data_IF_309787643754
#
_entry.id   IF_309787643754
#
_cell.length_a   1.000
_cell.length_b   1.000
_cell.length_c   1.000
_cell.angle_alpha   90.00
_cell.angle_beta   90.00
_cell.angle_gamma   90.00
#
_symmetry.space_group_name_H-M   'P 1'
#
loop_
_entity.id
_entity.type
_entity.pdbx_description
1 polymer ?
#
# COMPACT_ATOMS: atom_id res chain seq x y z
N UNK A 1 -42.94 7.21 -13.37
CA UNK A 1 -41.86 8.31 -13.96
C UNK A 1 -40.57 7.70 -13.90
N UNK A 2 -40.07 7.27 -15.35
CA UNK A 2 -38.97 6.82 -16.17
C UNK A 2 -37.74 7.41 -15.65
N UNK A 3 -37.11 6.53 -15.39
CA UNK A 3 -35.65 6.41 -14.84
C UNK A 3 -34.68 7.64 -15.44
N UNK A 4 -34.99 7.92 -16.47
CA UNK A 4 -34.31 8.91 -17.12
C UNK A 4 -34.67 10.40 -16.41
N UNK A 5 -35.84 10.36 -16.14
CA UNK A 5 -36.28 11.49 -15.72
C UNK A 5 -35.54 11.85 -14.37
N UNK A 6 -35.25 11.24 -13.19
CA UNK A 6 -34.59 11.63 -12.16
C UNK A 6 -33.21 12.11 -12.65
N UNK A 7 -32.17 10.99 -13.65
CA UNK A 7 -31.42 11.65 -13.69
C UNK A 7 -31.03 13.26 -14.07
N UNK A 8 -32.01 13.90 -15.10
CA UNK A 8 -31.95 15.29 -15.60
C UNK A 8 -32.42 16.31 -14.19
N UNK A 9 -33.12 15.53 -13.58
CA UNK A 9 -33.51 16.52 -12.06
C UNK A 9 -32.05 16.30 -11.26
N UNK A 10 -31.43 15.80 -11.11
CA UNK A 10 -30.40 15.36 -10.51
C UNK A 10 -29.13 16.32 -10.85
N UNK A 11 -29.25 16.08 -12.44
CA UNK A 11 -28.31 16.93 -12.98
C UNK A 11 -28.47 18.61 -12.35
N UNK A 12 -29.85 19.20 -12.91
CA UNK A 12 -30.08 20.37 -12.87
C UNK A 12 -29.54 21.00 -10.91
N UNK A 13 -30.00 20.09 -10.00
CA UNK A 13 -29.65 20.38 -8.64
C UNK A 13 -28.52 20.65 -8.49
N UNK A 14 -27.98 19.55 -8.75
CA UNK A 14 -26.13 19.35 -8.88
C UNK A 14 -25.39 20.88 -8.97
N UNK A 15 -25.77 21.34 -10.34
CA UNK A 15 -25.33 22.52 -10.71
C UNK A 15 -26.01 23.97 -9.74
N UNK A 16 -27.25 23.54 -9.51
CA UNK A 16 -27.72 24.52 -8.25
C UNK A 16 -26.80 24.76 -7.10
N UNK A 17 -26.74 23.64 -6.52
CA UNK A 17 -25.85 23.56 -5.10
C UNK A 17 -24.45 24.07 -5.16
N UNK A 18 -24.38 23.25 -6.46
CA UNK A 18 -22.52 23.54 -6.69
C UNK A 18 -22.39 25.46 -6.72
N UNK A 19 -22.93 25.85 -7.28
CA UNK A 19 -23.09 27.70 -7.57
C UNK A 19 -23.62 28.26 -5.90
N UNK A 20 -23.87 27.45 -5.22
CA UNK A 20 -24.25 27.83 -3.73
C UNK A 20 -23.22 27.95 -3.10
N UNK A 21 -22.65 26.70 -3.01
CA UNK A 21 -21.72 26.53 -2.10
C UNK A 21 -20.01 26.56 -2.39
N UNK A 22 -20.30 27.24 -3.64
CA UNK A 22 -19.08 27.29 -4.39
C UNK A 22 -17.71 28.01 -3.29
N UNK A 23 -18.60 28.97 -1.74
CA UNK A 23 -18.01 29.45 -1.03
C UNK A 23 -17.35 28.89 0.23
N UNK A 24 -18.49 27.48 0.82
CA UNK A 24 -18.12 27.18 1.55
C UNK A 24 -17.78 25.77 2.01
N UNK A 25 -16.58 25.51 1.11
CA UNK A 25 -15.81 24.71 0.96
C UNK A 25 -14.65 24.18 1.91
N UNK A 26 -15.18 24.50 2.93
CA UNK A 26 -13.93 24.33 4.03
C UNK A 26 -14.32 23.89 5.34
N UNK A 27 -14.79 22.56 5.57
CA UNK A 27 -15.87 21.56 6.31
C UNK A 27 -15.31 20.07 5.96
N UNK A 28 -15.35 19.55 7.64
CA UNK A 28 -14.89 18.12 6.99
C UNK A 28 -15.99 17.64 6.51
N UNK A 29 -15.63 16.65 5.87
CA UNK A 29 -16.47 15.55 4.58
C UNK A 29 -17.97 15.39 4.72
N UNK A 30 -18.10 14.96 6.59
CA UNK A 30 -19.37 14.65 7.10
C UNK A 30 -20.15 15.96 6.89
N UNK A 31 -19.77 16.88 7.10
CA UNK A 31 -20.18 18.05 7.53
C UNK A 31 -20.74 18.95 6.03
N UNK A 32 -19.72 18.46 5.29
CA UNK A 32 -20.62 18.77 3.77
C UNK A 32 -21.17 17.90 3.47
N UNK A 33 -21.26 16.49 3.79
CA UNK A 33 -22.23 15.63 3.31
C UNK A 33 -23.96 16.20 4.04
N UNK A 34 -23.83 16.48 5.12
CA UNK A 34 -25.02 17.16 5.11
C UNK A 34 -25.63 18.50 5.27
N UNK A 35 -24.68 19.00 4.85
CA UNK A 35 -24.85 20.92 4.31
C UNK A 35 -25.27 20.46 2.82
N UNK A 36 -25.18 19.42 1.91
CA UNK A 36 -25.56 19.80 0.65
C UNK A 36 -26.65 18.93 0.68
N UNK A 37 -26.88 17.56 1.51
CA UNK A 37 -28.16 16.73 1.72
C UNK A 37 -29.67 17.85 1.96
N UNK A 38 -28.95 18.94 2.95
CA UNK A 38 -30.72 19.43 3.59
C UNK A 38 -30.64 20.65 2.09
N UNK A 39 -29.46 21.15 1.65
CA UNK A 39 -29.39 22.77 0.73
C UNK A 39 -30.25 21.85 -0.68
N UNK A 40 -30.04 20.17 -1.05
CA UNK A 40 -30.88 19.56 -2.20
C UNK A 40 -31.97 19.55 -1.52
N UNK A 41 -32.64 19.16 -0.25
CA UNK A 41 -34.13 18.83 -0.17
C UNK A 41 -34.87 19.97 0.09
N UNK A 42 -34.08 21.44 0.41
CA UNK A 42 -34.43 22.54 0.61
C UNK A 42 -35.06 23.10 -0.77
N UNK A 43 -33.95 23.09 -1.83
CA UNK A 43 -34.66 23.39 -3.16
C UNK A 43 -35.70 22.71 -4.07
N UNK A 44 -35.37 21.30 -3.54
CA UNK A 44 -36.97 20.51 -4.20
C UNK A 44 -38.25 20.89 -3.26
N UNK A 45 -38.15 21.36 -2.12
CA UNK A 45 -39.10 21.49 -1.58
C UNK A 45 -39.67 23.02 -2.31
N UNK A 46 -38.87 23.96 -2.44
CA UNK A 46 -39.08 25.60 -2.78
C UNK A 46 -39.57 25.38 -4.44
N UNK A 47 -39.21 24.61 -5.16
CA UNK A 47 -39.21 24.23 -6.65
C UNK A 47 -40.45 23.22 -6.61
N UNK A 48 -41.45 23.17 -5.57
CA UNK A 48 -42.37 21.91 -5.75
C UNK A 48 -42.21 20.88 -6.14
N UNK A 49 -41.11 19.70 -6.33
CA UNK A 49 -40.91 19.35 -7.23
C UNK A 49 -41.80 17.46 -6.93
N UNK A 50 -42.86 17.52 -7.34
CA UNK A 50 -43.70 16.20 -6.95
C UNK A 50 -43.00 14.88 -7.48
N UNK A 51 -41.93 14.31 -6.22
CA UNK A 51 -41.44 13.32 -6.15
C UNK A 51 -41.88 12.23 -5.37
N UNK A 52 -42.42 10.91 -5.42
CA UNK A 52 -42.40 10.09 -4.24
C UNK A 52 -41.58 9.91 -3.29
N UNK A 53 -41.68 9.51 -1.85
CA UNK A 53 -40.63 9.39 -0.80
C UNK A 53 -39.76 8.74 -1.31
N UNK A 54 -39.81 7.75 -1.65
CA UNK A 54 -38.24 6.65 -2.72
C UNK A 54 -37.59 7.57 -3.81
N UNK A 55 -38.43 8.00 -4.43
CA UNK A 55 -37.89 8.58 -5.91
C UNK A 55 -37.18 9.92 -5.01
N UNK A 56 -37.14 10.64 -3.93
CA UNK A 56 -36.68 11.36 -3.33
C UNK A 56 -35.73 11.58 -2.64
N UNK A 57 -35.40 10.21 -1.95
CA UNK A 57 -34.11 9.74 -1.10
C UNK A 57 -32.99 9.23 -2.26
N UNK A 58 -33.85 8.76 -3.29
CA UNK A 58 -32.44 8.54 -4.69
C UNK A 58 -31.94 9.45 -5.20
N UNK A 59 -33.20 10.60 -5.78
CA UNK A 59 -32.45 11.78 -5.97
C UNK A 59 -31.77 12.43 -4.94
N UNK A 60 -31.68 12.61 -4.14
CA UNK A 60 -30.79 13.38 -2.90
C UNK A 60 -29.43 12.50 -2.94
N UNK A 61 -29.63 11.36 -2.52
CA UNK A 61 -28.33 10.29 -2.41
C UNK A 61 -27.44 10.46 -3.46
N UNK A 62 -28.57 10.62 -4.99
CA UNK A 62 -27.33 10.89 -5.96
C UNK A 62 -26.74 11.96 -6.15
N UNK A 63 -27.54 12.94 -5.86
CA UNK A 63 -26.67 14.76 -6.00
C UNK A 63 -25.74 14.65 -4.35
N UNK A 64 -25.92 14.16 -3.95
CA UNK A 64 -24.87 13.91 -2.44
C UNK A 64 -23.78 13.04 -3.04
N UNK A 65 -24.02 12.05 -3.21
CA UNK A 65 -22.38 10.82 -3.31
C UNK A 65 -21.75 11.99 -4.67
N UNK A 66 -22.58 12.06 -5.88
CA UNK A 66 -21.92 13.36 -6.58
C UNK A 66 -21.10 14.01 -6.18
N UNK A 67 -21.66 15.08 -5.14
CA UNK A 67 -20.78 16.33 -4.68
C UNK A 67 -19.84 16.11 -3.74
N UNK A 68 -19.85 15.04 -2.92
CA UNK A 68 -19.23 14.87 -1.88
C UNK A 68 -18.31 12.95 -1.63
N UNK A 69 -19.06 12.75 -2.63
CA UNK A 69 -18.26 11.10 -2.44
C UNK A 69 -17.31 10.95 -3.98
N UNK A 70 -16.92 9.65 -4.17
CA UNK A 70 -16.20 9.58 -5.44
C UNK A 70 -16.94 8.96 -6.37
N UNK A 71 -18.63 10.03 -6.43
CA UNK A 71 -18.89 9.17 -7.76
C UNK A 71 -19.39 8.14 -7.73
N UNK A 72 -19.35 7.26 -9.58
CA UNK A 72 -19.48 6.10 -9.79
C UNK A 72 -18.12 5.11 -8.67
N UNK A 73 -17.49 5.38 -8.17
CA UNK A 73 -16.48 4.54 -7.91
C UNK A 73 -17.03 4.38 -6.35
N UNK A 74 -18.21 4.58 -5.74
CA UNK A 74 -18.48 4.67 -4.30
C UNK A 74 -18.89 3.46 -4.19
N UNK A 75 -19.55 2.60 -4.79
CA UNK A 75 -20.23 1.38 -4.75
C UNK A 75 -18.72 0.16 -5.24
N UNK A 76 -17.83 0.51 -5.82
CA UNK A 76 -17.10 -0.64 -6.02
C UNK A 76 -16.10 -0.23 -5.05
N UNK A 77 -15.46 0.79 -4.50
CA UNK A 77 -14.67 0.84 -3.37
C UNK A 77 -15.68 0.54 -1.97
N UNK A 78 -16.53 0.50 -1.70
CA UNK A 78 -17.25 -0.65 -1.09
C UNK A 78 -17.25 -2.04 -1.09
N UNK A 79 -17.23 -2.55 -2.05
CA UNK A 79 -17.67 -4.37 -2.33
C UNK A 79 -15.67 -4.40 -1.56
N UNK A 80 -16.04 -5.64 -1.01
CA UNK A 80 -15.15 -5.90 -0.28
C UNK A 80 -13.63 -6.68 -1.02
N UNK A 81 -14.48 -7.14 -2.23
CA UNK A 81 -14.00 -7.95 -3.13
C UNK A 81 -13.34 -7.12 -4.12
N UNK A 82 -13.29 -6.28 -3.90
CA UNK A 82 -12.27 -5.45 -4.71
C UNK A 82 -11.20 -4.73 -4.33
N UNK A 83 -10.02 -5.23 -4.98
CA UNK A 83 -8.81 -4.92 -4.29
C UNK A 83 -7.96 -3.18 -4.62
N UNK A 84 -8.15 -3.25 -6.29
CA UNK A 84 -8.05 -2.05 -6.75
C UNK A 84 -9.14 -1.59 -8.21
N UNK A 85 -9.66 -0.25 -8.09
CA UNK A 85 -9.78 0.13 -9.47
C UNK A 85 -9.81 1.59 -9.83
N UNK A 86 -10.00 1.02 -11.44
CA UNK A 86 -8.86 2.01 -12.23
C UNK A 86 -9.86 2.62 -13.36
N UNK A 87 -9.77 3.68 -13.66
CA UNK A 87 -10.45 4.76 -14.27
C UNK A 87 -9.83 5.08 -15.70
N UNK A 88 -9.83 4.72 -16.72
CA UNK A 88 -9.64 5.15 -18.05
C UNK A 88 -9.91 6.10 -19.11
N UNK A 89 -9.80 7.60 -18.68
CA UNK A 89 -11.06 8.32 -19.09
C UNK A 89 -12.34 7.96 -18.37
N UNK A 90 -13.36 9.01 -18.97
CA UNK A 90 -14.91 8.73 -17.85
C UNK A 90 -15.45 7.60 -17.83
N UNK A 91 -15.15 6.68 -19.45
CA UNK A 91 -16.42 5.73 -19.37
C UNK A 91 -15.50 4.76 -19.47
N UNK A 92 -14.13 4.13 -19.55
CA UNK A 92 -13.60 3.19 -18.87
C UNK A 92 -13.23 2.73 -17.61
N UNK A 93 -13.92 2.21 -16.90
CA UNK A 93 -13.63 1.90 -15.03
C UNK A 93 -13.37 0.33 -15.17
N UNK A 94 -12.29 -0.26 -14.43
CA UNK A 94 -11.88 -1.26 -14.12
C UNK A 94 -12.14 -1.75 -13.06
N UNK A 95 -12.38 -2.94 -12.16
CA UNK A 95 -12.17 -3.21 -11.29
C UNK A 95 -11.58 -4.53 -11.03
N UNK A 96 -10.46 -4.47 -10.14
CA UNK A 96 -9.84 -6.06 -9.79
C UNK A 96 -10.36 -7.15 -8.41
N UNK A 97 -10.86 -7.93 -8.85
CA UNK A 97 -11.31 -9.04 -8.00
C UNK A 97 -10.59 -10.28 -7.97
N UNK A 98 -9.86 -10.65 -7.00
CA UNK A 98 -9.16 -12.25 -7.34
C UNK A 98 -7.93 -12.22 -8.24
N UNK A 99 -7.21 -11.05 -8.09
CA UNK A 99 -6.06 -10.40 -9.49
C UNK A 99 -6.78 -10.69 -10.45
N UNK A 100 -7.56 -10.50 -10.71
CA UNK A 100 -8.14 -10.60 -12.20
C UNK A 100 -8.78 -9.12 -12.34
N UNK A 101 -8.39 -8.40 -13.61
CA UNK A 101 -9.01 -6.89 -13.41
C UNK A 101 -10.17 -7.16 -14.92
N UNK A 102 -11.25 -6.30 -14.60
CA UNK A 102 -12.60 -6.53 -15.16
C UNK A 102 -12.76 -5.44 -15.78
N UNK A 103 -13.29 -5.29 -16.93
CA UNK A 103 -14.32 -3.74 -17.24
C UNK A 103 -15.79 -3.72 -16.19
N UNK A 104 -16.31 -2.92 -15.53
CA UNK A 104 -17.17 -2.35 -14.68
C UNK A 104 -18.18 -2.02 -15.90
N UNK A 105 -19.77 -1.76 -15.47
CA UNK A 105 -20.45 -1.44 -15.79
C UNK A 105 -20.80 0.37 -15.60
N UNK A 106 -20.02 0.61 -14.35
CA UNK A 106 -20.42 2.11 -14.28
C UNK A 106 -18.99 3.52 -15.37
N UNK A 107 -19.43 4.37 -15.05
CA UNK A 107 -18.70 5.16 -16.23
C UNK A 107 -19.43 6.97 -15.05
N UNK A 108 -18.20 7.50 -15.17
CA UNK A 108 -18.38 8.84 -15.31
C UNK A 108 -19.09 9.58 -16.09
N UNK A 109 -20.10 10.86 -15.80
CA UNK A 109 -20.67 11.79 -16.94
C UNK A 109 -19.83 12.30 -18.13
N UNK A 110 -18.49 12.54 -17.63
CA UNK A 110 -17.70 13.40 -18.45
C UNK A 110 -16.21 13.36 -17.97
N UNK A 111 -15.18 13.94 -18.74
CA UNK A 111 -14.17 14.13 -18.13
C UNK A 111 -14.06 15.31 -17.00
N UNK A 112 -14.89 15.98 -17.05
CA UNK A 112 -14.65 17.41 -15.99
C UNK A 112 -15.56 16.78 -14.76
N UNK A 113 -16.28 15.56 -14.90
CA UNK A 113 -16.81 14.74 -13.45
C UNK A 113 -15.72 13.84 -12.61
N UNK A 114 -14.82 13.49 -13.78
CA UNK A 114 -13.82 12.41 -13.56
C UNK A 114 -12.36 13.36 -12.63
N UNK A 115 -12.33 14.11 -13.33
CA UNK A 115 -11.55 15.53 -12.93
C UNK A 115 -11.77 16.00 -11.68
N UNK A 116 -13.49 16.31 -11.19
CA UNK A 116 -13.74 17.00 -9.95
C UNK A 116 -13.72 15.65 -8.87
N UNK A 117 -13.51 14.48 -8.98
CA UNK A 117 -13.60 13.41 -8.42
C UNK A 117 -11.99 13.46 -7.49
N UNK A 118 -10.92 13.61 -9.06
CA UNK A 118 -9.72 13.11 -9.07
C UNK A 118 -9.17 14.78 -7.85
N UNK A 119 -9.58 15.87 -7.94
CA UNK A 119 -9.46 17.28 -7.46
C UNK A 119 -10.25 16.92 -6.03
N UNK A 120 -10.76 16.79 -5.57
CA UNK A 120 -11.23 15.73 -4.49
C UNK A 120 -10.49 14.84 -3.52
N UNK A 121 -10.24 14.09 -3.98
CA UNK A 121 -9.08 13.18 -3.78
C UNK A 121 -7.71 13.92 -3.33
N UNK A 122 -7.57 14.47 -4.01
CA UNK A 122 -5.78 14.58 -4.32
C UNK A 122 -5.85 16.28 -3.15
N UNK A 123 -7.20 16.92 -3.15
CA UNK A 123 -7.37 18.20 -2.31
C UNK A 123 -7.37 18.01 -0.78
N UNK A 124 -7.86 16.91 -0.62
CA UNK A 124 -8.08 16.12 0.39
C UNK A 124 -6.77 15.65 1.68
N UNK A 125 -5.98 15.72 0.60
CA UNK A 125 -4.46 14.43 0.91
C UNK A 125 -3.91 16.45 1.35
N UNK A 126 -4.16 17.22 1.39
CA UNK A 126 -3.50 18.35 1.02
C UNK A 126 -2.64 18.89 -0.28
N UNK A 127 -2.64 18.06 -1.28
CA UNK A 127 -1.96 18.01 -2.60
C UNK A 127 -2.90 18.81 -3.32
N UNK A 128 -2.35 18.89 -4.87
CA UNK A 128 -2.99 19.84 -5.70
C UNK A 128 -2.37 18.79 -6.76
N UNK A 129 -2.96 18.98 -8.00
CA UNK A 129 -3.37 18.37 -9.76
C UNK A 129 -3.14 19.13 -10.32
N UNK A 130 -2.17 19.55 -11.67
CA UNK A 130 -2.91 20.43 -12.55
C UNK A 130 -2.10 20.14 -13.58
N UNK A 131 -2.80 21.49 -14.38
CA UNK A 131 -1.08 21.33 -15.58
C UNK A 131 0.03 21.34 -15.58
N UNK A 132 0.46 22.70 -14.77
CA UNK A 132 1.73 22.29 -13.95
C UNK A 132 2.31 21.63 -13.27
N UNK A 133 1.18 20.63 -12.87
CA UNK A 133 1.72 19.18 -12.09
C UNK A 133 1.01 18.33 -12.05
N UNK A 134 0.65 17.58 -13.78
CA UNK A 134 -0.14 17.04 -14.07
C UNK A 134 -0.30 15.40 -13.73
N UNK A 135 0.54 15.05 -12.30
CA UNK A 135 0.52 13.75 -11.69
C UNK A 135 0.63 13.89 -9.97
N UNK A 136 0.16 12.96 -9.28
CA UNK A 136 -0.34 13.31 -7.98
C UNK A 136 -0.64 11.69 -7.59
N UNK A 137 0.29 11.55 -5.95
CA UNK A 137 -0.31 10.35 -5.29
C UNK A 137 -1.13 10.84 -4.25
N UNK A 138 -2.09 10.24 -3.99
CA UNK A 138 -2.92 10.81 -2.55
C UNK A 138 -2.99 9.55 -2.15
N UNK A 139 -3.93 9.91 -0.74
CA UNK A 139 -4.59 8.21 0.19
C UNK A 139 -5.81 8.91 0.81
N UNK A 140 -6.82 7.91 0.60
CA UNK A 140 -7.92 7.99 0.90
C UNK A 140 -7.90 7.98 2.41
N UNK A 141 -8.94 8.44 3.51
CA UNK A 141 -9.19 8.29 4.82
C UNK A 141 -9.16 6.93 5.45
N UNK A 142 -9.54 5.97 4.39
CA UNK A 142 -9.54 4.12 4.98
C UNK A 142 -8.00 3.94 4.33
N UNK A 143 -6.83 4.80 3.88
CA UNK A 143 -5.70 4.49 3.90
C UNK A 143 -5.33 3.67 2.37
N UNK A 144 -6.48 3.67 1.42
CA UNK A 144 -6.58 3.47 0.12
C UNK A 144 -5.50 4.32 -0.76
N UNK A 145 -4.56 3.61 -1.82
CA UNK A 145 -3.18 4.50 -2.16
C UNK A 145 -3.93 5.04 -3.51
N UNK A 146 -4.20 6.18 -4.01
CA UNK A 146 -4.28 6.68 -4.93
C UNK A 146 -3.50 7.60 -5.87
N UNK A 147 -3.13 6.90 -7.65
CA UNK A 147 -2.55 7.38 -8.75
C UNK A 147 -3.60 8.25 -9.50
N UNK A 148 -2.86 9.51 -9.79
CA UNK A 148 -3.83 10.31 -11.02
C UNK A 148 -3.26 11.30 -11.64
N UNK A 149 -3.59 10.95 -13.16
CA UNK A 149 -2.48 11.31 -13.96
C UNK A 149 -3.67 12.08 -15.22
N UNK A 150 -3.23 13.46 -15.40
CA UNK A 150 -4.18 14.54 -15.71
C UNK A 150 -3.28 14.85 -17.45
N UNK A 151 -3.90 15.38 -18.16
CA UNK A 151 -3.53 15.78 -19.59
C UNK A 151 -2.20 17.01 -19.05
N UNK A 152 -1.23 17.33 -19.80
CA UNK A 152 -1.15 16.91 -21.36
C UNK A 152 -0.69 15.28 -21.24
N UNK A 153 -0.12 14.80 -19.86
CA UNK A 153 1.06 13.09 -19.98
C UNK A 153 -0.26 12.25 -20.41
N UNK A 154 -1.72 12.44 -19.75
CA UNK A 154 -2.23 11.30 -20.20
C UNK A 154 -3.33 11.48 -21.10
N UNK A 155 -2.87 11.02 -22.37
CA UNK A 155 -3.37 11.43 -23.76
C UNK A 155 -4.22 11.45 -24.27
N UNK A 156 -5.37 10.49 -23.26
CA UNK A 156 -6.73 10.03 -24.02
C UNK A 156 -8.10 10.60 -22.82
N UNK A 157 -7.24 11.56 -21.66
CA UNK A 157 -8.24 12.19 -20.67
C UNK A 157 -7.63 11.84 -19.37
N UNK A 158 -8.02 12.22 -18.19
CA UNK A 158 -7.25 11.99 -17.01
C UNK A 158 -7.81 10.19 -16.32
N UNK A 159 -6.71 10.05 -15.69
CA UNK A 159 -6.46 8.36 -15.68
C UNK A 159 -6.23 8.43 -13.91
N UNK A 160 -6.83 7.82 -13.32
CA UNK A 160 -7.21 7.28 -11.93
C UNK A 160 -6.92 5.87 -11.31
N UNK A 161 -6.21 5.92 -10.75
CA UNK A 161 -6.00 4.14 -9.64
C UNK A 161 -5.69 4.38 -8.33
N UNK A 162 -7.04 3.39 -7.97
CA UNK A 162 -6.98 3.06 -6.61
C UNK A 162 -6.99 1.88 -5.95
N UNK A 163 -5.90 1.52 -5.92
CA UNK A 163 -5.49 0.67 -4.62
C UNK A 163 -5.97 0.53 -3.28
N UNK A 164 -6.83 -0.50 -3.59
CA UNK A 164 -7.33 -0.25 -1.59
C UNK A 164 -6.77 -1.24 -0.60
N UNK A 165 -6.68 -0.29 0.81
CA UNK A 165 -6.33 -0.49 2.07
C UNK A 165 -6.79 -2.32 2.00
N UNK A 166 -6.11 -3.30 2.36
CA UNK A 166 -6.55 -4.47 2.55
C UNK A 166 -6.73 -4.33 4.07
N UNK A 167 -8.49 -4.42 4.70
CA UNK A 167 -8.69 -4.17 5.86
C UNK A 167 -8.55 -6.00 6.57
N UNK A 168 -7.97 -6.67 5.84
CA UNK A 168 -8.17 -8.59 6.08
C UNK A 168 -6.05 -8.44 6.25
N UNK A 169 -6.09 -8.96 7.59
CA UNK A 169 -5.02 -9.41 8.09
C UNK A 169 -4.55 -10.75 7.75
N UNK A 170 -4.31 -11.25 7.20
CA UNK A 170 -3.57 -12.82 6.87
C UNK A 170 -2.35 -13.33 7.92
N UNK A 171 -2.98 -13.93 8.68
CA UNK A 171 -2.09 -14.58 9.38
C UNK A 171 -1.46 -15.52 9.08
N UNK A 172 -0.63 -16.50 10.04
CA UNK A 172 0.31 -17.61 9.07
C UNK A 172 -0.81 -18.38 9.17
N UNK A 173 -1.42 -19.35 10.21
CA UNK A 173 -1.90 -19.94 10.24
C UNK A 173 -3.30 -20.05 8.83
N UNK A 174 -3.39 -18.38 8.77
CA UNK A 174 -4.62 -18.31 7.32
C UNK A 174 -4.08 -18.55 6.27
N UNK A 175 -2.70 -18.51 6.14
CA UNK A 175 -1.39 -18.41 5.32
C UNK A 175 -1.20 -20.17 4.65
N UNK A 176 -1.54 -21.25 5.79
CA UNK A 176 -1.31 -22.20 6.19
C UNK A 176 -2.78 -22.76 5.45
N UNK A 177 -3.97 -22.76 5.97
CA UNK A 177 -5.21 -23.00 5.87
C UNK A 177 -5.37 -23.05 4.26
N UNK A 178 -5.10 -21.60 3.66
CA UNK A 178 -4.95 -21.50 2.18
C UNK A 178 -4.44 -21.92 1.34
N UNK A 179 -3.22 -22.92 1.49
CA UNK A 179 -2.31 -23.55 1.31
C UNK A 179 -0.94 -22.23 0.53
N UNK A 180 -0.99 -21.20 1.05
CA UNK A 180 -0.06 -20.04 0.31
C UNK A 180 0.98 -20.74 1.25
N UNK A 181 1.03 -21.17 2.14
CA UNK A 181 2.64 -21.33 3.20
C UNK A 181 2.24 -23.23 3.55
N UNK A 182 3.47 -23.84 3.40
CA UNK A 182 3.73 -24.99 4.04
C UNK A 182 4.02 -24.81 5.45
N UNK A 183 3.12 -25.68 5.60
CA UNK A 183 3.38 -26.37 7.35
C UNK A 183 4.38 -25.89 8.20
N UNK A 184 5.14 -27.20 7.40
CA UNK A 184 6.18 -27.53 7.85
C UNK A 184 7.72 -26.40 7.81
N UNK A 185 7.54 -26.00 6.54
CA UNK A 185 7.99 -24.43 5.88
C UNK A 185 7.70 -23.10 7.41
N UNK A 186 6.35 -23.12 7.56
CA UNK A 186 5.87 -22.24 8.61
C UNK A 186 6.02 -22.11 9.94
N UNK A 187 6.95 -23.60 10.62
CA UNK A 187 7.16 -23.74 11.61
C UNK A 187 8.22 -23.34 11.28
N UNK A 188 9.24 -23.63 10.77
CA UNK A 188 10.76 -23.04 10.34
C UNK A 188 10.91 -21.39 10.49
N UNK A 189 10.16 -20.94 9.46
CA UNK A 189 9.72 -19.52 9.55
C UNK A 189 9.90 -18.91 10.79
N UNK A 190 8.55 -19.38 12.28
CA UNK A 190 8.44 -19.09 12.86
C UNK A 190 9.61 -19.11 14.31
N UNK A 191 10.36 -19.86 13.96
CA UNK A 191 11.85 -20.37 14.59
C UNK A 191 12.84 -19.38 14.18
N UNK A 192 12.44 -19.13 12.86
CA UNK A 192 14.26 -18.15 12.89
C UNK A 192 13.41 -16.44 12.96
N UNK A 193 12.36 -16.37 13.11
CA UNK A 193 12.03 -14.99 13.98
C UNK A 193 12.36 -14.92 15.03
N UNK A 194 11.31 -15.65 15.80
CA UNK A 194 12.17 -16.01 17.01
C UNK A 194 13.54 -16.21 17.57
N UNK A 195 14.27 -17.12 16.45
CA UNK A 195 15.39 -16.67 16.94
C UNK A 195 16.46 -15.87 16.28
N UNK A 196 15.39 -14.19 16.56
CA UNK A 196 16.30 -13.18 15.86
C UNK A 196 17.09 -13.13 14.66
N UNK A 197 16.51 -13.97 13.43
CA UNK A 197 17.21 -14.23 12.19
C UNK A 197 16.96 -13.22 11.34
N UNK A 198 17.56 -12.12 10.79
CA UNK A 198 17.15 -10.93 9.56
C UNK A 198 16.75 -11.88 8.34
N UNK A 199 15.79 -11.54 8.22
CA UNK A 199 14.64 -11.87 6.96
C UNK A 199 14.19 -11.45 6.07
N UNK A 200 14.92 -11.63 4.64
CA UNK A 200 14.57 -10.85 3.13
C UNK A 200 13.11 -11.96 2.70
N UNK A 201 12.27 -10.88 2.17
CA UNK A 201 11.04 -11.76 1.48
C UNK A 201 11.24 -11.20 0.03
N UNK A 202 11.16 -12.32 -0.87
CA UNK A 202 11.81 -11.62 -2.11
C UNK A 202 10.39 -11.99 -2.71
N UNK A 203 10.27 -11.76 -4.56
CA UNK A 203 9.19 -11.73 -5.30
C UNK A 203 8.92 -11.18 -6.20
N UNK A 204 7.71 -11.18 -7.22
CA UNK A 204 7.73 -9.89 -8.03
C UNK A 204 6.51 -8.94 -7.68
N UNK A 205 6.31 -8.55 -8.21
CA UNK A 205 4.96 -7.74 -8.07
C UNK A 205 3.58 -8.39 -7.79
N UNK A 206 2.83 -7.78 -6.98
CA UNK A 206 1.44 -9.10 -6.59
C UNK A 206 1.54 -9.87 -5.99
N UNK A 207 2.57 -10.73 -5.34
CA UNK A 207 3.76 -11.70 -5.03
C UNK A 207 2.87 -12.60 -3.55
N UNK A 208 2.31 -10.73 -3.01
CA UNK A 208 2.09 -11.28 -1.44
C UNK A 208 3.41 -10.87 -0.45
N UNK A 209 4.51 -10.25 -0.63
CA UNK A 209 5.51 -9.86 -0.31
C UNK A 209 5.25 -8.89 1.36
N UNK A 210 4.12 -8.26 1.24
CA UNK A 210 4.17 -7.25 1.76
C UNK A 210 3.31 -8.00 3.42
N UNK A 211 2.49 -9.26 2.88
CA UNK A 211 1.66 -9.83 3.67
C UNK A 211 1.98 -10.72 4.11
N UNK A 212 2.88 -11.65 3.55
CA UNK A 212 3.82 -12.62 4.67
C UNK A 212 4.87 -12.08 4.89
N UNK A 213 5.18 -10.87 5.00
CA UNK A 213 5.99 -10.51 5.67
C UNK A 213 5.54 -9.49 7.21
N UNK A 214 4.34 -9.03 7.00
CA UNK A 214 3.41 -8.67 8.06
C UNK A 214 3.23 -10.14 8.97
N UNK A 215 2.95 -11.14 8.28
CA UNK A 215 2.58 -12.52 8.90
C UNK A 215 3.87 -12.86 9.75
N UNK A 216 4.95 -13.10 9.14
CA UNK A 216 6.09 -13.78 9.61
C UNK A 216 6.32 -12.74 10.85
N UNK A 217 6.36 -11.21 10.83
CA UNK A 217 6.76 -10.71 12.01
C UNK A 217 5.60 -10.81 13.02
N UNK A 218 4.52 -11.04 12.87
CA UNK A 218 3.75 -11.83 14.05
C UNK A 218 4.36 -13.06 14.91
N UNK A 219 5.21 -13.70 14.33
CA UNK A 219 5.91 -13.92 15.55
C UNK A 219 7.32 -13.50 16.68
N UNK A 220 7.35 -12.61 16.11
CA UNK A 220 8.04 -11.78 17.10
C UNK A 220 7.36 -11.70 18.57
N UNK A 221 8.48 -11.76 19.58
CA UNK A 221 7.99 -11.77 20.92
C UNK A 221 7.32 -10.51 21.08
N UNK A 222 5.97 -10.77 21.77
CA UNK A 222 5.05 -9.87 21.98
C UNK A 222 5.92 -8.48 23.27
N UNK A 223 7.08 -8.33 23.82
CA UNK A 223 7.46 -7.87 24.69
C UNK A 223 8.67 -6.92 23.87
N UNK A 224 9.06 -7.30 22.47
CA UNK A 224 10.00 -6.77 21.49
C UNK A 224 9.46 -5.26 21.19
N UNK A 225 10.22 -4.61 21.27
CA UNK A 225 9.99 -2.58 20.88
C UNK A 225 10.33 -3.10 19.20
N UNK A 226 8.88 -2.92 18.31
CA UNK A 226 9.04 -2.95 17.06
C UNK A 226 9.05 -2.05 16.15
N UNK A 227 10.10 -1.29 15.62
CA UNK A 227 9.93 0.07 14.48
C UNK A 227 9.67 -0.33 12.71
N UNK A 228 8.47 -0.19 12.49
CA UNK A 228 8.32 -0.35 10.99
C UNK A 228 8.59 0.96 10.34
N UNK A 229 9.37 0.79 8.99
CA UNK A 229 9.44 1.81 8.00
C UNK A 229 9.17 1.27 6.72
N UNK A 230 8.29 2.09 6.47
CA UNK A 230 7.58 2.00 4.93
C UNK A 230 7.54 3.35 3.93
N UNK A 231 7.50 3.32 2.95
CA UNK A 231 6.92 4.26 2.00
C UNK A 231 5.42 4.96 1.50
N UNK A 232 4.48 3.45 2.16
CA UNK A 232 3.32 3.81 2.41
C UNK A 232 2.65 2.94 3.37
N UNK A 233 2.47 3.13 4.50
CA UNK A 233 2.40 2.35 5.65
C UNK A 233 1.05 1.55 5.87
N UNK A 234 1.65 -0.05 5.22
CA UNK A 234 0.71 -1.36 5.10
C UNK A 234 0.80 -1.84 6.62
N UNK A 235 1.93 -2.30 6.73
CA UNK A 235 2.20 -2.93 8.11
C UNK A 235 1.06 -3.01 8.89
N UNK A 236 0.45 -4.25 9.43
CA UNK A 236 -0.03 -4.06 10.83
C UNK A 236 0.18 -5.09 11.53
N UNK A 237 1.11 -4.56 12.87
CA UNK A 237 1.40 -5.99 13.64
C UNK A 237 0.69 -5.81 15.13
N UNK A 238 0.49 -6.97 15.32
CA UNK A 238 -0.46 -7.26 16.69
C UNK A 238 0.78 -7.30 17.60
N UNK A 239 1.81 -6.70 17.83
CA UNK A 239 2.22 -6.84 18.82
C UNK A 239 2.29 -5.05 19.75
N UNK A 240 2.01 -5.37 21.02
CA UNK A 240 2.06 -4.07 21.86
C UNK A 240 2.71 -3.05 21.44
N UNK A 241 3.54 -3.13 21.20
CA UNK A 241 4.96 -2.09 20.77
C UNK A 241 5.33 -1.95 19.87
N UNK A 242 4.66 -1.15 18.63
CA UNK A 242 4.95 -1.09 17.33
C UNK A 242 5.04 0.33 17.34
N UNK A 243 6.21 1.01 16.48
CA UNK A 243 6.07 2.47 16.35
C UNK A 243 6.24 2.66 14.64
N UNK A 244 5.16 3.26 13.97
CA UNK A 244 4.93 3.08 12.15
C UNK A 244 5.70 4.22 12.36
N UNK A 245 6.52 4.04 11.03
CA UNK A 245 6.90 5.23 10.64
C UNK A 245 6.73 5.34 8.97
N UNK A 246 6.21 6.31 8.32
CA UNK A 246 5.79 6.76 6.98
C UNK A 246 6.94 7.47 6.50
N UNK A 247 7.45 7.42 5.03
CA UNK A 247 8.27 8.47 4.42
C UNK A 247 7.04 9.24 3.72
N UNK A 248 7.83 10.34 3.57
CA UNK A 248 6.87 12.10 3.52
C UNK A 248 7.50 12.10 1.89
N UNK A 249 6.70 12.11 0.83
CA UNK A 249 7.51 13.05 -0.63
C UNK A 249 7.50 13.91 -0.39
N UNK A 250 8.30 15.04 -1.53
CA UNK A 250 8.17 16.35 -0.95
C UNK A 250 7.02 16.96 -1.69
N UNK A 251 6.95 18.47 -0.94
CA UNK A 251 5.50 18.73 -1.58
C UNK A 251 6.04 19.65 -2.90
N UNK A 252 4.77 20.26 -3.34
CA UNK A 252 5.24 20.45 -4.92
C UNK A 252 5.87 21.85 -5.13
N UNK A 253 6.64 22.34 -3.37
CA UNK A 253 7.61 23.26 -3.70
C UNK A 253 9.10 22.51 -3.50
N UNK A 254 9.19 21.37 -3.26
CA UNK A 254 10.35 20.83 -3.46
C UNK A 254 10.57 20.84 -1.97
N UNK A 255 10.08 20.80 -0.97
CA UNK A 255 10.53 21.17 0.58
C UNK A 255 9.64 19.72 1.47
N UNK A 256 10.45 19.73 2.62
CA UNK A 256 9.88 18.65 3.53
C UNK A 256 9.78 16.97 3.54
N UNK A 257 10.57 16.85 2.06
CA UNK A 257 10.92 15.48 1.83
C UNK A 257 11.69 14.37 3.01
N UNK A 258 10.91 13.23 3.53
CA UNK A 258 11.46 12.23 4.47
C UNK A 258 11.73 11.01 3.73
N UNK A 259 12.75 10.78 3.25
CA UNK A 259 13.05 9.35 2.44
C UNK A 259 13.15 8.16 3.40
N UNK A 260 12.61 6.84 2.84
CA UNK A 260 12.88 5.73 3.76
C UNK A 260 14.17 5.52 4.89
N UNK A 261 15.46 5.96 3.69
CA UNK A 261 16.56 6.47 4.14
C UNK A 261 16.69 7.02 5.69
N UNK A 262 16.13 7.96 5.53
CA UNK A 262 16.37 9.43 6.38
C UNK A 262 15.74 8.51 7.84
N UNK A 263 14.16 7.28 7.60
CA UNK A 263 13.68 7.01 8.66
C UNK A 263 13.89 5.61 9.41
N UNK A 264 15.20 4.97 8.59
CA UNK A 264 15.91 3.90 8.92
C UNK A 264 17.10 4.55 9.95
N UNK A 265 17.69 5.52 9.75
CA UNK A 265 18.68 5.90 10.22
C UNK A 265 18.07 7.09 11.65
N UNK A 266 16.67 7.23 11.41
CA UNK A 266 16.31 7.88 12.58
C UNK A 266 15.52 6.80 13.77
N UNK A 267 15.30 5.21 13.03
CA UNK A 267 14.44 4.55 13.77
C UNK A 267 15.83 3.98 14.43
N UNK A 268 17.02 3.69 14.35
CA UNK A 268 18.33 3.37 15.26
C UNK A 268 18.45 3.85 16.86
N UNK A 269 17.84 5.66 16.44
CA UNK A 269 17.91 6.41 17.80
C UNK A 269 16.57 5.69 18.83
N UNK A 270 15.31 4.90 17.58
CA UNK A 270 14.04 4.87 18.51
C UNK A 270 14.45 3.56 19.95
N UNK A 271 15.31 2.84 19.96
CA UNK A 271 15.59 1.83 20.76
C UNK A 271 14.40 0.88 20.24
N UNK A 272 15.22 0.52 18.77
CA UNK A 272 14.21 -0.83 18.48
C UNK A 272 14.78 -2.39 18.79
N UNK A 273 13.83 -3.17 19.15
CA UNK A 273 14.43 -4.50 19.31
C UNK A 273 14.51 -4.98 17.70
N UNK A 274 14.07 -4.76 16.89
CA UNK A 274 13.70 -5.24 15.68
C UNK A 274 12.82 -3.87 14.82
N UNK A 275 13.49 -3.62 13.27
CA UNK A 275 13.21 -2.56 12.83
C UNK A 275 12.86 -3.70 11.13
N UNK A 276 11.46 -2.74 10.80
CA UNK A 276 11.09 -4.01 9.88
C UNK A 276 10.67 -2.92 8.86
N UNK A 277 11.33 -2.77 7.67
CA UNK A 277 11.44 -2.35 6.39
C UNK A 277 10.24 -2.82 5.40
N UNK A 278 9.62 -2.35 4.92
CA UNK A 278 8.18 -3.10 4.14
C UNK A 278 8.78 -3.11 2.98
N UNK A 279 9.63 -2.54 2.05
CA UNK A 279 10.54 -2.33 0.85
C UNK A 279 11.55 -2.00 0.97
N UNK A 280 12.53 -2.35 0.05
CA UNK A 280 13.96 -1.78 0.13
C UNK A 280 13.76 -1.85 -1.36
N UNK A 281 14.48 -0.14 -1.99
CA UNK A 281 14.26 -0.22 -3.17
C UNK A 281 15.83 0.87 -3.79
N UNK A 282 16.40 1.13 -2.78
CA UNK A 282 17.04 1.84 -3.38
C UNK A 282 18.49 2.48 -2.67
N UNK A 283 18.91 3.28 -2.03
CA UNK A 283 19.90 3.73 -1.53
C UNK A 283 20.10 3.07 0.40
N UNK A 284 18.80 2.72 0.80
CA UNK A 284 18.66 2.67 2.31
C UNK A 284 18.64 1.20 2.66
N UNK A 285 19.10 0.54 1.70
CA UNK A 285 19.84 -1.01 1.80
C UNK A 285 20.87 -0.75 2.27
N UNK A 286 21.68 -0.17 2.17
CA UNK A 286 22.73 -0.01 2.89
C UNK A 286 22.58 0.12 4.36
N UNK A 287 21.78 0.94 4.85
CA UNK A 287 21.41 1.88 6.25
C UNK A 287 20.85 0.46 6.76
N UNK A 288 19.98 -0.26 6.24
CA UNK A 288 19.12 -1.22 6.63
C UNK A 288 20.31 -2.57 7.35
N UNK A 289 21.40 -3.15 5.73
CA UNK A 289 22.34 -4.15 5.91
C UNK A 289 23.32 -3.62 7.60
N UNK A 290 23.41 -2.11 7.59
CA UNK A 290 24.29 -1.90 8.95
C UNK A 290 23.35 -1.71 10.06
N UNK A 291 21.98 -1.54 10.02
CA UNK A 291 20.84 -1.90 10.99
C UNK A 291 20.98 -3.41 11.64
N UNK A 292 21.02 -4.68 10.39
CA UNK A 292 21.12 -5.88 10.82
C UNK A 292 22.32 -6.81 11.25
N UNK A 293 24.00 -5.54 11.09
CA UNK A 293 25.00 -5.65 11.60
C UNK A 293 25.49 -5.66 12.60
N UNK A 294 24.83 -4.29 13.37
CA UNK A 294 25.03 -3.59 14.40
C UNK A 294 24.18 -4.04 15.72
N UNK A 295 23.73 -4.88 15.99
CA UNK A 295 22.74 -5.34 17.02
C UNK A 295 21.51 -5.28 17.03
N UNK A 296 20.48 -4.78 15.88
CA UNK A 296 19.13 -5.01 15.82
C UNK A 296 18.97 -6.34 14.71
N UNK A 297 19.34 -7.27 15.37
CA UNK A 297 19.07 -8.72 14.99
C UNK A 297 17.50 -9.10 14.71
N UNK A 298 16.94 -9.77 14.04
CA UNK A 298 15.62 -10.31 13.54
C UNK A 298 14.87 -9.40 13.29
N UNK A 299 15.62 -8.44 12.41
CA UNK A 299 14.90 -7.05 11.45
C UNK A 299 14.13 -8.10 10.06
N UNK A 300 13.58 -7.65 9.60
CA UNK A 300 12.53 -7.73 8.35
C UNK A 300 12.33 -7.02 7.57
N UNK A 301 12.88 -7.10 6.24
CA UNK A 301 12.47 -6.16 4.54
C UNK A 301 11.97 -7.18 4.23
N UNK A 302 10.87 -6.41 2.78
CA UNK A 302 10.61 -7.20 1.08
C UNK A 302 11.99 -6.71 0.40
N UNK A 303 12.06 -7.22 -0.94
CA UNK A 303 13.07 -6.54 -2.01
C UNK A 303 12.09 -7.47 -3.53
N UNK A 304 12.10 -6.61 -4.08
CA UNK A 304 11.59 -7.02 -5.29
C UNK A 304 12.27 -7.71 -6.50
N UNK A 305 12.51 -9.14 -6.20
CA UNK A 305 13.61 -10.12 -7.12
C UNK A 305 12.97 -11.31 -7.45
N UNK A 306 12.83 -11.60 -8.52
CA UNK A 306 12.71 -13.21 -9.54
C UNK A 306 13.11 -14.44 -8.69
N UNK A 307 14.36 -14.59 -7.70
CA UNK A 307 14.75 -15.25 -7.24
C UNK A 307 15.34 -14.85 -5.53
N UNK A 308 16.19 -16.16 -4.94
CA UNK A 308 16.39 -15.69 -3.80
C UNK A 308 17.94 -15.17 -4.14
N UNK A 309 18.07 -15.75 -5.04
CA UNK A 309 19.69 -15.31 -5.60
C UNK A 309 19.89 -14.27 -6.07
N UNK A 310 19.12 -13.81 -6.47
CA UNK A 310 18.40 -12.41 -7.43
C UNK A 310 18.50 -11.54 -6.17
N UNK A 311 17.31 -11.51 -5.48
CA UNK A 311 17.43 -10.54 -4.29
C UNK A 311 18.63 -9.94 -3.48
N UNK A 312 19.70 -11.10 -3.54
CA UNK A 312 21.09 -10.76 -2.80
C UNK A 312 21.65 -10.00 -3.68
N UNK A 313 21.89 -10.09 -4.90
CA UNK A 313 22.42 -9.42 -6.11
C UNK A 313 22.08 -7.52 -6.01
N UNK A 314 20.24 -7.68 -6.28
CA UNK A 314 19.96 -6.46 -6.14
C UNK A 314 20.08 -5.56 -4.92
N UNK A 315 20.66 -6.19 -3.81
CA UNK A 315 20.53 -5.53 -2.48
C UNK A 315 22.04 -5.34 -2.46
N UNK A 316 22.73 -5.88 -3.01
CA UNK A 316 24.30 -5.36 -3.92
C UNK A 316 24.24 -4.17 -4.57
N UNK A 317 23.58 -4.03 -5.45
CA UNK A 317 23.19 -3.38 -6.24
C UNK A 317 22.66 -1.62 -5.48
N UNK A 318 22.18 -1.63 -5.13
CA UNK A 318 21.16 -0.88 -4.11
C UNK A 318 21.92 -0.47 -3.25
N UNK A 319 22.93 -1.06 -2.61
CA UNK A 319 23.98 -0.58 -1.63
C UNK A 319 25.52 0.19 -2.91
N UNK A 320 25.38 -0.07 -3.63
CA UNK A 320 26.23 0.37 -4.60
C UNK A 320 25.43 1.92 -5.21
N UNK A 321 24.25 2.37 -4.75
CA UNK A 321 23.48 3.18 -5.41
C UNK A 321 23.40 4.33 -4.47
N UNK A 322 24.22 3.76 -2.90
CA UNK A 322 24.09 5.01 -2.04
C UNK A 322 24.94 5.64 -2.20
N UNK A 323 25.73 5.76 -3.01
CA UNK A 323 27.25 6.85 -3.69
C UNK A 323 28.56 6.66 -2.41
N UNK A 324 28.73 5.37 -1.76
CA UNK A 324 29.78 4.80 -1.18
C UNK A 324 30.73 4.62 -2.26
N UNK A 325 31.83 4.78 -2.62
CA UNK A 325 32.65 3.82 -2.88
C UNK A 325 33.14 2.55 -2.57
N UNK A 326 32.56 1.75 -1.97
CA UNK A 326 32.59 0.77 -1.52
C UNK A 326 32.99 -0.44 -2.89
N UNK A 327 34.42 -1.18 -2.19
CA UNK A 327 34.79 -2.17 -3.27
C UNK A 327 33.31 -3.41 -3.45
N UNK A 328 33.08 -4.06 -4.81
CA UNK A 328 32.29 -4.77 -4.26
C UNK A 328 32.04 -5.93 -3.21
N UNK A 329 33.19 -6.63 -3.18
CA UNK A 329 33.67 -7.80 -2.38
C UNK A 329 33.06 -7.27 -1.19
N UNK A 330 33.28 -5.97 -0.64
CA UNK A 330 32.98 -5.59 1.00
C UNK A 330 31.70 -5.65 1.21
N UNK A 331 30.41 -5.02 -0.24
CA UNK A 331 29.70 -5.04 -0.28
C UNK A 331 29.00 -6.39 -0.58
N UNK A 332 29.32 -7.56 -0.80
CA UNK A 332 28.74 -8.99 -0.80
C UNK A 332 28.91 -9.49 0.18
N UNK A 333 30.33 -9.14 1.18
CA UNK A 333 30.39 -9.97 2.36
C UNK A 333 29.56 -9.13 3.42
N UNK A 334 29.33 -7.43 3.14
CA UNK A 334 28.45 -7.28 3.91
C UNK A 334 26.67 -7.93 4.40
N UNK A 335 26.29 -7.79 3.20
CA UNK A 335 25.16 -8.97 2.69
C UNK A 335 25.15 -9.92 3.49
N UNK A 336 26.64 -11.23 2.92
CA UNK A 336 26.29 -11.95 3.23
C UNK A 336 25.99 -12.63 5.18
N UNK A 337 26.64 -11.37 5.84
CA UNK A 337 26.94 -11.18 7.18
C UNK A 337 25.74 -10.66 7.87
N UNK A 338 24.95 -9.92 7.08
CA UNK A 338 23.39 -9.00 7.41
C UNK A 338 22.76 -9.85 7.70
N UNK A 339 22.28 -10.94 6.20
CA UNK A 339 21.06 -11.21 5.58
C UNK A 339 21.16 -13.16 6.24
N UNK A 340 20.01 -13.36 7.35
CA UNK A 340 20.51 -15.12 7.34
C UNK A 340 19.78 -15.73 6.33
N UNK A 341 18.30 -15.60 5.70
CA UNK A 341 17.18 -16.00 5.44
C UNK A 341 16.77 -15.59 3.91
N UNK A 342 16.51 -15.98 3.06
CA UNK A 342 15.76 -15.13 2.20
C UNK A 342 14.43 -16.35 1.71
N UNK A 343 13.28 -15.49 2.02
CA UNK A 343 12.03 -16.50 1.65
C UNK A 343 12.10 -15.90 0.39
N UNK A 344 10.98 -16.89 -0.67
CA UNK A 344 10.63 -16.51 -1.81
C UNK A 344 9.09 -16.73 -2.26
N UNK A 345 8.34 -16.00 -2.30
CA UNK A 345 6.68 -15.87 -2.72
C UNK A 345 6.78 -15.38 -4.24
N UNK A 346 5.62 -16.33 -4.96
CA UNK A 346 5.69 -16.56 -6.16
C UNK A 346 4.40 -16.30 -6.69
N UNK A 347 3.64 -16.06 -7.29
CA UNK A 347 2.38 -15.95 -8.54
C UNK A 347 2.51 -16.87 -9.28
N UNK A 348 1.46 -17.87 -9.38
CA UNK A 348 1.34 -18.35 -10.86
C UNK A 348 0.33 -17.87 -11.22
N UNK A 349 0.36 -18.30 -12.79
CA UNK A 349 -0.71 -17.77 -13.69
C UNK A 349 -2.56 -17.92 -13.63
N UNK A 350 -2.60 -18.99 -12.86
CA UNK A 350 -4.11 -18.62 -12.38
C UNK A 350 -4.26 -17.40 -11.36
N UNK A 351 -3.09 -16.57 -10.78
CA UNK A 351 -3.38 -15.95 -9.90
C UNK A 351 -3.16 -16.18 -8.30
N UNK A 352 -2.71 -17.53 -8.11
CA UNK A 352 -2.69 -17.59 -6.82
C UNK A 352 -0.94 -17.66 -6.27
N UNK A 353 -0.98 -17.12 -5.20
CA UNK A 353 -0.06 -16.59 -4.92
C UNK A 353 0.55 -17.92 -3.72
N UNK A 354 1.63 -17.80 -3.73
CA UNK A 354 2.89 -19.28 -2.81
C UNK A 354 4.18 -18.86 -2.15
N UNK A 355 4.13 -19.28 -1.33
CA UNK A 355 6.01 -19.13 -0.78
C UNK A 355 6.64 -20.37 -1.49
N UNK A 356 7.28 -19.96 -2.31
CA UNK A 356 7.76 -21.12 -2.84
C UNK A 356 9.28 -21.80 -2.56
N UNK A 357 9.43 -21.05 -0.92
CA UNK A 357 10.55 -21.68 -0.20
C UNK A 357 10.98 -21.04 0.48
N UNK A 358 12.00 -20.98 1.27
CA UNK A 358 13.38 -20.56 2.19
C UNK A 358 14.68 -21.08 1.34
N UNK A 359 15.49 -19.79 1.96
CA UNK A 359 16.68 -20.12 1.58
C UNK A 359 18.05 -19.53 3.08
N UNK A 360 18.80 -20.21 3.29
CA UNK A 360 19.79 -20.00 3.98
C UNK A 360 21.03 -19.53 3.81
N UNK A 361 21.81 -18.47 4.26
CA UNK A 361 22.88 -17.82 3.96
C UNK A 361 23.90 -18.90 4.60
N UNK A 362 24.38 -20.39 4.19
CA UNK A 362 25.46 -21.03 4.45
C UNK A 362 26.76 -20.43 4.20
N UNK A 363 27.26 -20.11 5.31
CA UNK A 363 28.43 -18.84 5.52
C UNK A 363 29.95 -19.88 5.30
N UNK A 364 29.63 -21.12 5.46
CA UNK A 364 30.81 -21.92 5.67
C UNK A 364 31.07 -22.26 4.15
N UNK A 365 30.17 -22.51 2.92
CA UNK A 365 29.82 -22.19 2.32
C UNK A 365 29.58 -21.26 1.49
N UNK A 366 29.47 -20.10 1.99
CA UNK A 366 29.43 -18.92 1.11
C UNK A 366 28.32 -18.85 -0.07
N UNK A 367 27.40 -19.65 -0.12
CA UNK A 367 26.16 -19.83 -0.52
C UNK A 367 24.94 -20.42 0.04
N UNK A 368 23.77 -19.67 -0.85
CA UNK A 368 22.54 -20.02 -0.52
C UNK A 368 22.27 -21.45 -0.42
N UNK A 369 21.30 -21.99 0.72
CA UNK A 369 21.37 -23.24 0.71
C UNK A 369 19.38 -23.53 1.02
N UNK A 370 18.58 -24.63 1.12
CA UNK A 370 17.78 -24.66 1.30
C UNK A 370 17.41 -24.90 3.02
N UNK A 371 16.37 -23.91 3.17
CA UNK A 371 16.42 -23.95 4.75
C UNK A 371 15.88 -25.05 5.79
N UNK A 372 16.60 -25.98 5.73
CA UNK A 372 16.36 -27.15 6.67
C UNK A 372 16.57 -26.73 8.65
N UNK A 373 16.78 -28.28 8.92
CA UNK A 373 16.26 -27.86 10.57
C UNK A 373 17.51 -27.55 10.86
N UNK A 374 18.94 -28.49 10.25
CA UNK A 374 20.20 -28.45 10.76
C UNK A 374 20.69 -26.69 10.32
N UNK A 375 20.71 -26.34 8.90
CA UNK A 375 21.04 -25.05 8.07
C UNK A 375 20.34 -24.01 9.46
N UNK A 376 19.07 -23.78 10.07
CA UNK A 376 18.13 -23.08 10.72
C UNK A 376 18.50 -22.95 12.23
N UNK A 377 19.15 -24.51 12.82
CA UNK A 377 20.08 -24.33 14.11
C UNK A 377 21.69 -23.63 13.86
N UNK A 378 22.28 -24.25 12.84
CA UNK A 378 23.24 -23.63 12.81
C UNK A 378 23.14 -21.72 12.83
N UNK A 379 22.68 -21.52 11.89
CA UNK A 379 22.23 -19.46 11.63
C UNK A 379 21.43 -19.15 13.25
N UNK A 380 20.66 -19.90 14.15
CA UNK A 380 20.46 -19.13 14.99
C UNK A 380 21.69 -19.71 16.62
N UNK A 381 22.34 -20.68 16.39
CA UNK A 381 23.16 -20.82 17.04
C UNK A 381 24.50 -19.23 16.81
N UNK A 382 24.64 -19.11 15.84
CA UNK A 382 25.79 -18.08 15.14
C UNK A 382 25.11 -16.85 15.50
N UNK A 383 24.01 -16.25 15.64
CA UNK A 383 23.50 -15.49 16.29
C UNK A 383 23.76 -15.05 17.69
N UNK A 384 23.00 -16.08 18.75
CA UNK A 384 23.19 -15.99 20.04
C UNK A 384 24.55 -16.12 20.51
N UNK A 385 25.72 -17.00 20.09
CA UNK A 385 27.05 -16.64 20.46
C UNK A 385 27.52 -15.31 20.05
N UNK A 386 27.02 -14.02 19.44
CA UNK A 386 27.24 -12.48 18.60
C UNK A 386 26.89 -11.37 19.24
N UNK A 387 25.72 -11.86 20.71
CA UNK A 387 25.37 -11.16 21.60
C UNK A 387 25.93 -11.58 22.97
#
# INVERSE_FOLDING_TARGET
MIVGDLSAIADEYRARVRRELAGIASGAPAELRGAVERRVRALLLDDRVALGRGELEVLVAAVVDDMVGLGPLDALLADPAVTEVIANGPFAVYAERNGRLSAEPVRFRDEQHLRDVIDRIVGSAGRRVDEGSPMADARLPDGSRVNAVLPPLAVDGPLLAIRKFSRERLTVPGLVDSGSLDEALAARLGRAVRGRLNIVVSGGTGTGKTTLLNALAGFADPAERIVTVEDTAELRLDQPHVARLEARPASLEGRGEVTVRALVRNALRMRPDRIVVGEVRGPEALDMLQAMNTGHDGSLTTVHAGSPAEALRRIETMVLMAGLELPHAIVRENVSLAVDVVVHATRSIDGRRRVAGAQGIDRSRRRLADLDDELLQTLIGARCSAT
#
